data_IF_019571340907
#
_entry.id   IF_019571340907
#
_cell.length_a   1.000
_cell.length_b   1.000
_cell.length_c   1.000
_cell.angle_alpha   90.00
_cell.angle_beta   90.00
_cell.angle_gamma   90.00
#
_symmetry.space_group_name_H-M   'P 1'
#
loop_
_entity.id
_entity.type
_entity.pdbx_description
1 polymer ?
#
# COMPACT_ATOMS: atom_id res chain seq x y z
N UNK A 1 -12.36 7.61 18.71
CA UNK A 1 -13.67 6.98 19.13
C UNK A 1 -12.78 6.22 19.83
N UNK A 2 -13.46 5.61 21.08
CA UNK A 2 -12.75 4.20 21.82
C UNK A 2 -13.72 3.13 21.39
N UNK A 3 -12.92 2.04 20.64
CA UNK A 3 -13.32 0.54 20.10
C UNK A 3 -12.91 -0.08 20.88
N UNK A 4 -14.03 -1.38 21.35
CA UNK A 4 -13.50 -2.45 21.79
C UNK A 4 -13.41 -3.74 20.42
N UNK A 5 -11.91 -4.30 20.20
CA UNK A 5 -12.02 -5.28 19.25
C UNK A 5 -11.55 -6.34 19.46
N UNK A 6 -11.84 -7.50 18.69
CA UNK A 6 -10.66 -8.63 19.04
C UNK A 6 -9.70 -8.30 17.41
N UNK A 7 -8.85 -8.48 18.32
CA UNK A 7 -7.28 -8.28 17.09
C UNK A 7 -6.98 -10.04 17.54
N UNK A 8 -6.24 -10.74 16.46
CA UNK A 8 -5.38 -11.75 16.56
C UNK A 8 -3.69 -11.08 17.11
N UNK A 9 -3.21 -11.74 18.46
CA UNK A 9 -2.13 -11.39 18.52
C UNK A 9 -0.76 -10.99 17.65
N UNK A 10 -0.98 -12.50 16.88
CA UNK A 10 0.20 -12.62 16.24
C UNK A 10 0.32 -11.94 15.06
N UNK A 11 -0.52 -11.38 14.26
CA UNK A 11 -1.08 -10.49 13.17
C UNK A 11 -0.90 -9.12 13.72
N UNK A 12 -1.06 -8.68 14.98
CA UNK A 12 -0.75 -6.95 15.71
C UNK A 12 0.52 -6.99 15.68
N UNK A 13 1.51 -8.38 16.40
CA UNK A 13 2.93 -8.32 16.84
C UNK A 13 3.22 -7.82 15.25
N UNK A 14 2.99 -8.62 14.22
CA UNK A 14 3.74 -8.52 12.75
C UNK A 14 3.76 -7.03 12.23
N UNK A 15 2.34 -6.24 12.54
CA UNK A 15 2.19 -5.51 12.22
C UNK A 15 3.00 -4.01 12.71
N UNK A 16 2.96 -4.37 14.10
CA UNK A 16 3.91 -3.29 15.19
C UNK A 16 5.29 -3.63 14.27
N UNK A 17 5.85 -4.68 14.15
CA UNK A 17 7.19 -5.09 13.88
C UNK A 17 7.31 -4.34 12.33
N UNK A 18 6.52 -4.63 11.83
CA UNK A 18 6.68 -3.95 9.97
C UNK A 18 6.90 -2.75 9.61
N UNK A 19 5.96 -1.80 10.86
CA UNK A 19 5.69 -0.44 10.63
C UNK A 19 6.57 0.14 11.76
N UNK A 20 7.24 -0.05 12.68
CA UNK A 20 8.24 0.02 13.89
C UNK A 20 7.28 0.95 14.73
N UNK A 21 5.95 1.18 15.06
CA UNK A 21 5.51 1.68 15.98
C UNK A 21 5.08 1.21 17.10
N UNK A 22 5.13 1.90 18.48
CA UNK A 22 4.90 2.03 19.56
C UNK A 22 3.75 1.27 19.94
N UNK A 23 2.67 1.48 19.77
CA UNK A 23 2.24 1.37 20.04
C UNK A 23 0.64 0.51 19.74
N UNK A 24 0.20 -0.25 20.31
CA UNK A 24 -1.20 -0.65 19.19
C UNK A 24 -2.63 -0.17 18.34
N UNK A 25 -2.52 1.13 19.50
CA UNK A 25 -3.15 2.22 18.62
C UNK A 25 -2.78 3.20 17.57
N UNK A 26 -1.54 2.73 17.66
CA UNK A 26 -1.09 3.91 16.25
C UNK A 26 -0.84 3.11 15.14
N UNK A 27 -0.42 1.31 15.33
CA UNK A 27 -0.58 0.30 14.51
C UNK A 27 -2.29 0.09 14.01
N UNK A 28 -3.27 0.64 14.26
CA UNK A 28 -4.68 0.22 13.86
C UNK A 28 -4.67 1.87 12.73
N UNK A 29 -4.04 2.30 13.49
CA UNK A 29 -4.44 4.18 13.03
C UNK A 29 -4.08 3.92 11.45
N UNK A 30 -2.90 3.47 11.37
CA UNK A 30 -2.00 3.61 10.25
C UNK A 30 -2.64 2.43 9.40
N UNK A 31 -2.76 1.21 9.70
CA UNK A 31 -3.11 0.34 8.81
C UNK A 31 -4.67 0.80 8.39
N UNK A 32 -5.66 1.37 8.76
CA UNK A 32 -7.08 1.80 8.39
C UNK A 32 -6.29 3.11 7.39
N UNK A 33 -5.53 3.87 7.66
CA UNK A 33 -5.27 4.86 6.78
C UNK A 33 -4.92 3.98 5.50
N UNK A 34 -3.81 3.46 5.50
CA UNK A 34 -3.54 2.42 4.44
C UNK A 34 -4.71 2.08 3.46
N UNK A 35 -5.42 1.65 3.97
CA UNK A 35 -6.36 0.71 3.49
C UNK A 35 -7.30 1.88 2.54
N UNK A 36 -7.81 3.21 2.96
CA UNK A 36 -8.16 4.29 2.69
C UNK A 36 -7.31 4.60 1.33
N UNK A 37 -6.39 4.79 1.55
CA UNK A 37 -5.03 4.90 0.36
C UNK A 37 -5.34 4.11 -0.45
N UNK A 38 -5.13 2.61 -0.53
CA UNK A 38 -5.07 1.90 -1.44
C UNK A 38 -6.38 1.66 -2.01
N UNK A 39 -7.66 1.85 -1.14
CA UNK A 39 -8.86 1.97 -1.96
C UNK A 39 -8.80 3.57 -2.63
N UNK A 40 -8.78 4.75 -2.45
CA UNK A 40 -8.86 5.67 -3.20
C UNK A 40 -8.16 5.54 -4.85
N UNK A 41 -6.92 4.81 -4.39
CA UNK A 41 -5.58 4.21 -5.65
C UNK A 41 -6.42 3.49 -6.65
N UNK A 42 -7.69 2.91 -6.05
CA UNK A 42 -8.40 1.72 -7.27
C UNK A 42 -9.27 2.48 -8.40
N UNK A 43 -10.00 3.65 -7.99
CA UNK A 43 -10.47 4.52 -9.02
C UNK A 43 -9.79 4.41 -10.49
N UNK A 44 -8.31 5.11 -10.06
CA UNK A 44 -7.29 4.74 -11.36
C UNK A 44 -7.50 3.42 -12.46
N UNK A 45 -7.73 1.96 -11.40
CA UNK A 45 -8.35 0.92 -12.91
C UNK A 45 -9.02 0.92 -13.59
N UNK A 46 -9.95 2.15 -13.09
CA UNK A 46 -10.91 2.38 -13.96
C UNK A 46 -10.98 3.14 -15.27
N UNK A 47 -10.12 3.53 -15.37
CA UNK A 47 -8.82 4.23 -16.67
C UNK A 47 -8.51 3.10 -17.24
N UNK A 48 -8.25 1.96 -17.05
CA UNK A 48 -7.66 0.97 -17.86
C UNK A 48 -8.56 0.68 -18.97
N UNK A 49 -7.84 0.80 -20.00
CA UNK A 49 -8.54 0.09 -21.47
C UNK A 49 -9.57 1.77 -21.70
N UNK A 50 -9.77 2.03 -20.98
CA UNK A 50 -10.64 3.60 -21.21
C UNK A 50 -9.73 5.21 -22.16
N UNK A 51 -8.37 4.72 -21.37
CA UNK A 51 -7.34 5.95 -21.91
C UNK A 51 -6.42 5.20 -23.18
N UNK A 52 -5.95 6.06 -23.56
CA UNK A 52 -5.01 5.68 -24.95
C UNK A 52 -4.07 6.40 -24.12
N UNK A 53 -2.86 5.26 -24.20
CA UNK A 53 -1.12 5.20 -23.23
C UNK A 53 -0.65 6.07 -25.10
N UNK A 54 -0.07 7.08 -24.61
CA UNK A 54 1.27 7.57 -25.50
C UNK A 54 2.49 7.41 -24.73
N UNK A 55 3.56 6.87 -25.73
CA UNK A 55 4.94 6.95 -25.47
C UNK A 55 5.20 5.67 -26.21
N UNK A 56 6.67 5.09 -26.02
CA UNK A 56 7.50 4.25 -26.77
C UNK A 56 7.79 3.03 -25.24
N UNK A 57 7.18 2.13 -25.95
CA UNK A 57 7.49 1.08 -24.79
C UNK A 57 8.91 0.59 -24.59
N UNK A 58 9.64 0.29 -25.40
CA UNK A 58 11.02 -0.27 -25.69
C UNK A 58 11.84 1.10 -25.43
N UNK A 59 11.80 2.09 -25.36
CA UNK A 59 12.05 2.94 -24.65
C UNK A 59 12.52 3.24 -23.25
N UNK A 60 11.17 3.06 -22.74
CA UNK A 60 10.69 3.10 -21.15
C UNK A 60 11.41 1.93 -20.49
N UNK A 61 11.57 0.57 -21.38
CA UNK A 61 12.37 -0.39 -20.66
C UNK A 61 13.98 -0.33 -20.56
N UNK A 62 14.91 0.56 -21.61
CA UNK A 62 16.19 1.22 -21.34
C UNK A 62 16.80 1.75 -20.25
N UNK A 63 15.48 2.70 -19.72
CA UNK A 63 16.25 3.69 -18.61
C UNK A 63 16.06 2.83 -17.29
N UNK A 64 15.67 1.25 -17.16
CA UNK A 64 16.04 0.89 -16.38
C UNK A 64 17.63 0.49 -15.72
N UNK A 65 17.88 0.65 -14.76
CA UNK A 65 19.28 -0.21 -14.62
C UNK A 65 18.83 -0.72 -14.01
N UNK A 66 19.94 -2.21 -14.52
CA UNK A 66 19.66 -3.71 -13.95
C UNK A 66 20.38 -3.39 -12.12
N UNK A 67 19.53 -3.98 -11.09
CA UNK A 67 20.04 -4.17 -9.70
C UNK A 67 21.53 -4.75 -9.91
N UNK A 68 22.45 -4.12 -9.34
CA UNK A 68 23.71 -4.93 -9.21
C UNK A 68 23.33 -6.30 -8.27
N UNK A 69 23.91 -7.45 -8.97
CA UNK A 69 23.96 -8.67 -8.23
C UNK A 69 24.75 -8.25 -6.99
#
# INVERSE_FOLDING_TARGET
>A
MRTNIVINDRLMRQAMKASGLRTKRETVEAGLKLLVQIQAQTVIRRLKGAVRWEGNLEESRTSRVPLAS
#
